data_IF_614798623114
#
_entry.id   IF_614798623114
#
_cell.length_a   1.000
_cell.length_b   1.000
_cell.length_c   1.000
_cell.angle_alpha   90.00
_cell.angle_beta   90.00
_cell.angle_gamma   90.00
#
_symmetry.space_group_name_H-M   'P 1'
#
loop_
_entity.id
_entity.type
_entity.pdbx_description
1 polymer ?
#
# COMPACT_ATOMS: atom_id res chain seq x y z
N UNK A 1 35.90 16.13 0.08
CA UNK A 1 34.71 14.98 1.36
C UNK A 1 33.72 15.91 1.50
N UNK A 2 33.21 16.75 0.42
CA UNK A 2 32.13 18.17 1.18
C UNK A 2 30.93 17.63 -0.17
N UNK A 3 31.29 17.08 -1.45
CA UNK A 3 30.32 17.17 -2.42
C UNK A 3 29.59 15.86 -2.43
N UNK A 4 29.83 14.88 -1.85
CA UNK A 4 29.30 13.46 -1.76
C UNK A 4 28.29 13.44 -0.59
N UNK A 5 28.68 14.56 0.88
CA UNK A 5 27.63 14.34 1.67
C UNK A 5 26.14 15.49 1.22
N UNK A 6 26.78 16.39 -0.12
CA UNK A 6 25.32 17.47 0.08
C UNK A 6 24.95 16.32 -0.94
N UNK A 7 24.87 15.55 -1.96
CA UNK A 7 24.13 15.00 -2.65
C UNK A 7 23.29 13.86 -2.21
N UNK A 8 23.96 13.15 -1.13
CA UNK A 8 23.92 12.00 -0.39
C UNK A 8 22.03 12.98 0.60
N UNK A 9 22.53 14.18 0.73
CA UNK A 9 21.25 14.84 2.26
C UNK A 9 20.02 15.20 0.70
N UNK A 10 20.68 15.65 -0.46
CA UNK A 10 19.69 16.15 -1.26
C UNK A 10 18.54 15.00 -1.66
N UNK A 11 19.48 13.71 -1.79
CA UNK A 11 18.80 11.99 -2.15
C UNK A 11 17.78 11.85 -1.32
N UNK A 12 18.60 12.05 0.35
CA UNK A 12 17.95 11.71 1.08
C UNK A 12 16.33 12.39 1.69
N UNK A 13 16.87 13.79 1.51
CA UNK A 13 15.32 14.96 1.74
C UNK A 13 14.53 14.39 0.53
N UNK A 14 14.78 14.33 -0.77
CA UNK A 14 14.10 14.20 -1.30
C UNK A 14 13.29 12.97 -1.42
N UNK A 15 14.07 11.77 -1.25
CA UNK A 15 13.19 10.44 -0.84
C UNK A 15 12.51 11.10 0.43
N UNK A 16 12.80 11.21 1.59
CA UNK A 16 11.57 11.30 2.69
C UNK A 16 10.63 12.47 1.56
N UNK A 17 10.73 13.64 1.61
CA UNK A 17 10.01 14.95 0.88
C UNK A 17 8.56 13.99 0.16
N UNK A 18 9.31 13.11 -1.17
CA UNK A 18 8.32 12.02 -1.34
C UNK A 18 7.48 11.19 -0.60
N UNK A 19 7.58 11.19 0.63
CA UNK A 19 6.63 10.03 1.61
C UNK A 19 7.49 9.03 0.66
N UNK A 20 8.79 8.57 0.63
CA UNK A 20 9.15 7.36 0.11
C UNK A 20 9.32 6.73 1.67
N UNK A 21 9.43 5.74 2.21
CA UNK A 21 8.96 5.13 3.71
C UNK A 21 8.02 4.74 4.18
N UNK A 22 6.96 5.97 3.93
CA UNK A 22 5.44 5.86 4.69
C UNK A 22 4.75 4.83 4.34
N UNK A 23 3.88 4.44 5.66
CA UNK A 23 2.88 3.02 5.28
C UNK A 23 2.13 3.33 3.94
N UNK A 24 1.77 5.21 4.10
CA UNK A 24 0.58 4.95 3.14
C UNK A 24 1.33 5.04 1.56
N UNK A 25 2.04 5.72 1.57
CA UNK A 25 2.40 5.47 0.35
C UNK A 25 3.24 3.87 -0.35
N UNK A 26 3.54 3.25 0.77
CA UNK A 26 3.63 1.40 0.62
C UNK A 26 2.82 0.56 -0.08
N UNK A 27 1.13 1.11 0.78
CA UNK A 27 -0.18 0.55 0.51
C UNK A 27 -0.47 0.75 -0.45
N UNK A 28 -0.40 2.10 -1.26
CA UNK A 28 -0.82 2.55 -2.45
C UNK A 28 0.29 1.90 -3.53
N UNK A 29 0.97 2.33 -3.49
CA UNK A 29 2.06 1.36 -4.42
C UNK A 29 1.44 -0.44 -4.47
N UNK A 30 1.21 -1.08 -3.08
CA UNK A 30 1.03 -2.13 -3.26
C UNK A 30 -0.55 -2.45 -4.02
N UNK A 31 -1.31 -1.58 -3.35
CA UNK A 31 -3.14 -1.67 -4.11
C UNK A 31 -2.72 -1.51 -5.80
N UNK A 32 -2.49 -0.32 -6.52
CA UNK A 32 -1.38 -0.22 -7.35
C UNK A 32 -0.94 -1.16 -8.23
N UNK A 33 -0.50 -2.43 -7.76
CA UNK A 33 0.23 -3.63 -7.80
C UNK A 33 -1.17 -4.75 -7.89
N UNK A 34 -1.97 -4.63 -7.34
CA UNK A 34 -3.10 -5.62 -7.10
C UNK A 34 -3.85 -5.32 -8.25
N UNK A 35 -4.49 -3.85 -8.29
CA UNK A 35 -5.28 -3.50 -9.33
C UNK A 35 -5.03 -3.93 -10.62
N UNK A 36 -3.75 -4.32 -11.09
CA UNK A 36 -3.81 -5.10 -12.42
C UNK A 36 -4.06 -6.44 -12.36
N UNK A 37 -4.71 -7.20 -11.40
CA UNK A 37 -5.62 -8.41 -11.31
C UNK A 37 -6.99 -8.30 -11.12
N UNK A 38 -7.07 -7.16 -10.10
CA UNK A 38 -8.28 -6.70 -9.25
C UNK A 38 -9.00 -5.89 -9.36
N UNK A 39 -9.00 -4.93 -10.82
CA UNK A 39 -9.20 -3.29 -11.06
C UNK A 39 -10.28 -3.05 -9.48
N UNK A 40 -11.22 -3.79 -9.15
CA UNK A 40 -12.41 -3.05 -8.43
C UNK A 40 -11.40 -2.74 -6.59
N UNK A 41 -10.71 -3.36 -5.94
CA UNK A 41 -9.57 -3.07 -5.00
C UNK A 41 -9.23 -1.58 -5.02
N UNK A 42 -8.57 -0.91 -6.42
CA UNK A 42 -8.65 0.40 -6.21
C UNK A 42 -9.19 1.56 -6.11
N UNK A 43 -10.58 0.99 -6.76
CA UNK A 43 -11.70 1.96 -6.88
C UNK A 43 -12.27 1.60 -5.25
N UNK A 44 -12.06 0.61 -4.07
CA UNK A 44 -12.83 0.48 -3.17
C UNK A 44 -11.72 1.45 -2.65
N UNK A 45 -10.42 1.27 -2.24
CA UNK A 45 -9.42 1.86 -1.07
C UNK A 45 -9.43 3.65 -1.99
N UNK A 46 -9.96 4.39 -2.98
CA UNK A 46 -9.79 5.18 -3.58
C UNK A 46 -10.86 5.85 -2.27
N UNK A 47 -12.13 5.43 -2.63
CA UNK A 47 -13.18 5.58 -2.10
C UNK A 47 -12.99 5.60 -0.15
N UNK A 48 -12.88 4.80 0.13
CA UNK A 48 -12.33 4.18 1.51
C UNK A 48 -11.09 4.17 2.15
N UNK A 49 -10.03 5.46 1.75
CA UNK A 49 -8.73 5.06 1.77
C UNK A 49 -8.13 5.14 3.38
N UNK A 50 -9.06 5.95 4.36
CA UNK A 50 -8.80 5.87 5.87
C UNK A 50 -9.13 4.72 6.09
N UNK A 51 -9.90 3.90 5.80
CA UNK A 51 -10.00 2.27 6.20
C UNK A 51 -8.48 1.80 6.06
N UNK A 52 -8.50 1.99 4.60
CA UNK A 52 -7.08 0.80 4.58
C UNK A 52 -5.61 1.31 5.11
N UNK A 53 -5.57 2.38 5.00
CA UNK A 53 -4.90 3.32 5.95
C UNK A 53 -4.44 3.25 7.67
N UNK A 54 -5.61 3.27 8.04
CA UNK A 54 -5.97 3.53 9.57
C UNK A 54 -6.48 2.35 9.93
N UNK A 55 -7.28 1.18 8.84
CA UNK A 55 -7.70 -0.37 10.14
C UNK A 55 -6.07 -1.07 10.06
N UNK A 56 -5.97 -1.36 11.40
CA UNK A 56 -4.56 -2.32 11.75
C UNK A 56 -4.47 -3.44 10.86
N UNK A 57 -5.50 -4.17 10.97
CA UNK A 57 -5.11 -5.56 10.57
C UNK A 57 -5.16 -5.38 9.03
N UNK A 58 -6.38 -4.57 8.20
CA UNK A 58 -5.90 -4.18 6.43
C UNK A 58 -4.51 -4.15 6.44
N UNK A 59 -4.34 -2.55 7.20
CA UNK A 59 -3.08 -1.83 6.49
C UNK A 59 -1.79 -2.47 7.05
N UNK A 60 -1.75 -3.40 7.89
CA UNK A 60 -0.56 -4.57 8.54
C UNK A 60 -0.20 -6.03 7.49
N UNK A 61 -1.44 -6.33 7.02
CA UNK A 61 -1.80 -7.18 5.68
C UNK A 61 -1.51 -6.94 4.72
N UNK A 62 -1.47 -5.45 3.89
CA UNK A 62 -1.06 -5.11 2.81
C UNK A 62 0.16 -4.74 2.80
N UNK A 63 0.98 -4.01 4.28
CA UNK A 63 2.03 -3.80 4.18
C UNK A 63 2.61 -5.27 4.38
N UNK A 64 2.90 -6.15 4.67
CA UNK A 64 3.50 -7.23 4.88
C UNK A 64 3.34 -8.35 4.08
N UNK A 65 2.14 -7.93 3.15
CA UNK A 65 2.16 -9.14 1.86
C UNK A 65 3.04 -9.21 0.97
N UNK A 66 3.58 -9.67 -0.01
CA UNK A 66 4.15 -10.33 -1.69
C UNK A 66 3.50 -9.52 -2.63
N UNK A 67 3.87 -8.40 -3.44
CA UNK A 67 3.24 -8.79 -4.45
C UNK A 67 3.39 -8.55 -5.70
N UNK A 68 4.73 -9.77 -6.14
CA UNK A 68 5.89 -10.27 -6.81
C UNK A 68 5.22 -10.96 -7.86
N UNK A 69 4.82 -11.99 -7.94
CA UNK A 69 4.27 -12.73 -8.71
C UNK A 69 2.27 -12.44 -8.75
N UNK A 70 1.91 -13.32 -10.03
CA UNK A 70 0.45 -13.04 -10.26
C UNK A 70 -0.58 -13.84 -9.27
N UNK A 71 -0.02 -14.83 -8.70
CA UNK A 71 -0.59 -15.58 -7.40
C UNK A 71 -0.81 -15.02 -5.83
N UNK A 72 0.37 -13.75 -5.63
CA UNK A 72 0.65 -13.62 -4.59
C UNK A 72 0.01 -11.92 -4.42
N UNK A 73 -0.62 -11.47 -6.10
CA UNK A 73 -1.31 -10.44 -5.93
C UNK A 73 -3.33 -10.93 -5.80
N UNK A 74 -3.50 -11.57 -6.58
CA UNK A 74 -4.08 -12.67 -6.20
C UNK A 74 -5.02 -13.31 -4.87
N UNK A 75 -3.90 -13.93 -4.06
CA UNK A 75 -4.27 -14.41 -2.63
C UNK A 75 -4.81 -13.13 -2.10
N UNK A 76 -3.72 -11.96 -1.75
CA UNK A 76 -3.57 -10.69 -1.40
C UNK A 76 -5.17 -10.14 -1.63
N UNK A 77 -5.53 -9.57 -2.73
CA UNK A 77 -6.83 -9.09 -3.22
C UNK A 77 -8.33 -10.12 -2.84
N UNK A 78 -7.74 -11.80 -2.26
CA UNK A 78 -8.89 -12.77 -2.28
C UNK A 78 -9.24 -12.12 -0.73
N UNK A 79 -8.01 -12.21 0.43
CA UNK A 79 -7.93 -11.74 1.53
C UNK A 79 -8.45 -10.30 1.82
N UNK A 80 -7.98 -9.32 0.85
CA UNK A 80 -8.54 -7.80 1.23
C UNK A 80 -10.35 -7.73 1.11
N UNK A 81 -10.92 -8.91 -0.04
CA UNK A 81 -12.01 -8.90 0.27
C UNK A 81 -12.79 -9.44 1.11
N UNK A 82 -12.10 -10.48 1.71
CA UNK A 82 -12.67 -11.23 2.78
C UNK A 82 -13.04 -10.41 3.43
N UNK A 83 -12.37 -9.64 4.50
CA UNK A 83 -11.59 -8.13 5.51
C UNK A 83 -13.03 -7.14 4.63
N UNK A 84 -13.19 -7.11 3.52
CA UNK A 84 -13.86 -5.98 3.44
C UNK A 84 -15.28 -6.51 3.16
N UNK A 85 -15.69 -7.68 3.02
CA UNK A 85 -17.08 -8.10 3.41
C UNK A 85 -17.69 -8.69 5.16
N UNK A 86 -16.36 -8.92 6.01
CA UNK A 86 -17.16 -9.08 7.33
C UNK A 86 -17.02 -7.39 7.66
N UNK A 87 -16.26 -6.01 7.50
CA UNK A 87 -16.81 -5.19 7.67
C UNK A 87 -17.77 -4.64 6.85
N UNK A 88 -18.53 -4.87 5.98
CA UNK A 88 -19.79 -4.35 5.26
C UNK A 88 -20.92 -4.98 6.27
N UNK A 89 -20.63 -6.39 7.06
CA UNK A 89 -21.71 -6.72 7.81
C UNK A 89 -22.19 -6.22 8.55
N UNK A 90 -20.77 -5.47 9.46
CA UNK A 90 -20.82 -4.82 10.65
C UNK A 90 -21.24 -3.05 10.88
N UNK A 91 -21.38 -2.25 9.64
CA UNK A 91 -21.91 -1.56 9.10
C UNK A 91 -23.83 -1.27 8.79
#
# INVERSE_FOLDING_TARGET
>A
MFLLDIVVDIIANIYISLGYGTPQRKINVKIDKISKVNPEIKRIYENDKAFFEEDPKLSKLILESKVNTRESKEQLSHEISMILKEYKHVR
#
